data_IF_486317814696
#
_entry.id   IF_486317814696
#
_cell.length_a   1.000
_cell.length_b   1.000
_cell.length_c   1.000
_cell.angle_alpha   90.00
_cell.angle_beta   90.00
_cell.angle_gamma   90.00
#
_symmetry.space_group_name_H-M   'P 1'
#
loop_
_entity.id
_entity.type
_entity.pdbx_description
1 polymer ?
#
# COMPACT_ATOMS: atom_id res chain seq x y z
N UNK A 1 -30.63 -11.85 43.84
CA UNK A 1 -31.67 -12.80 43.72
C UNK A 1 -32.59 -11.31 43.50
N UNK A 2 -33.30 -10.52 42.56
CA UNK A 2 -34.00 -9.82 41.92
C UNK A 2 -34.91 -9.22 42.49
N UNK A 3 -35.75 -7.73 42.95
CA UNK A 3 -35.63 -7.07 41.58
C UNK A 3 -36.03 -5.40 41.96
N UNK A 4 -35.06 -4.42 40.99
CA UNK A 4 -35.39 -3.39 41.25
C UNK A 4 -36.36 -3.16 40.04
N UNK A 5 -37.30 -3.33 39.53
CA UNK A 5 -38.41 -1.58 38.50
C UNK A 5 -37.92 -1.02 38.36
N UNK A 6 -37.16 -0.54 37.50
CA UNK A 6 -36.63 1.41 37.17
C UNK A 6 -37.73 1.52 35.96
N UNK A 7 -38.52 2.71 36.73
CA UNK A 7 -39.08 3.61 35.84
C UNK A 7 -38.66 4.21 34.41
N UNK A 8 -39.77 4.23 33.94
CA UNK A 8 -39.68 5.11 32.65
C UNK A 8 -39.51 6.19 32.62
N UNK A 9 -38.03 7.02 31.55
CA UNK A 9 -38.25 8.16 31.63
C UNK A 9 -38.21 8.61 29.99
N UNK A 10 -39.52 9.31 29.73
CA UNK A 10 -39.22 9.57 28.17
C UNK A 10 -38.78 10.86 27.78
N UNK A 11 -37.42 10.80 27.14
CA UNK A 11 -36.65 12.24 26.34
C UNK A 11 -35.24 12.11 26.73
N UNK A 12 -34.62 11.17 26.06
CA UNK A 12 -33.57 11.30 25.47
C UNK A 12 -32.80 10.34 24.30
N UNK A 13 -33.56 9.32 23.38
CA UNK A 13 -33.36 8.88 22.25
C UNK A 13 -32.04 9.83 21.69
N UNK A 14 -31.39 9.08 21.09
CA UNK A 14 -30.49 9.76 19.75
C UNK A 14 -28.99 10.60 20.37
N UNK A 15 -27.82 9.77 20.93
CA UNK A 15 -26.65 10.68 19.97
C UNK A 15 -26.07 8.89 20.46
N UNK A 16 -25.86 7.98 19.68
CA UNK A 16 -25.03 7.02 18.79
C UNK A 16 -25.38 6.24 17.56
N UNK A 17 -24.10 7.00 17.03
CA UNK A 17 -23.76 6.71 15.34
C UNK A 17 -23.15 8.24 14.94
N UNK A 18 -22.00 8.20 15.34
CA UNK A 18 -20.67 8.93 14.32
C UNK A 18 -19.60 8.49 13.98
N UNK A 19 -19.11 7.29 14.16
CA UNK A 19 -17.51 7.09 14.20
C UNK A 19 -16.89 5.77 13.18
N UNK A 20 -18.11 5.75 12.35
CA UNK A 20 -17.76 4.84 10.93
C UNK A 20 -17.88 5.74 9.47
N UNK A 21 -16.64 6.35 9.35
CA UNK A 21 -16.15 6.36 7.82
C UNK A 21 -14.66 6.87 7.31
N UNK A 22 -14.04 6.66 7.89
CA UNK A 22 -12.32 6.74 6.96
C UNK A 22 -12.46 5.73 6.51
N UNK A 23 -12.69 4.83 5.89
CA UNK A 23 -12.05 3.40 5.56
C UNK A 23 -12.10 4.06 3.97
N UNK A 24 -10.97 5.02 3.56
CA UNK A 24 -10.17 5.37 2.15
C UNK A 24 -10.00 4.56 1.65
N UNK A 25 -9.91 4.56 0.05
CA UNK A 25 -9.16 3.48 -0.36
C UNK A 25 -7.21 3.56 -0.32
N UNK A 26 -6.58 2.84 0.47
CA UNK A 26 -5.17 2.62 1.01
C UNK A 26 -4.37 2.46 -0.12
N UNK A 27 -4.62 1.78 -0.95
CA UNK A 27 -4.00 0.77 -2.01
C UNK A 27 -4.04 1.96 -2.54
N UNK A 28 -4.38 3.01 -3.22
CA UNK A 28 -3.52 3.48 -4.72
C UNK A 28 -2.86 4.79 -4.32
N UNK A 29 -2.45 5.10 -2.65
CA UNK A 29 -1.01 5.70 -2.39
C UNK A 29 -0.53 4.91 -2.04
N UNK A 30 -0.22 3.93 -1.83
CA UNK A 30 0.62 3.08 -1.80
C UNK A 30 1.66 2.48 -2.85
N UNK A 31 0.97 2.10 -4.18
CA UNK A 31 1.52 2.26 -5.10
C UNK A 31 2.28 3.30 -5.70
N UNK A 32 1.68 4.12 -5.58
CA UNK A 32 2.53 5.66 -6.17
C UNK A 32 3.69 5.69 -5.08
N UNK A 33 3.57 5.57 -3.98
CA UNK A 33 5.20 5.83 -3.06
C UNK A 33 5.89 4.70 -3.45
N UNK A 34 5.47 3.44 -3.87
CA UNK A 34 6.21 2.35 -4.22
C UNK A 34 6.82 2.77 -5.48
N UNK A 35 5.93 2.79 -6.82
CA UNK A 35 6.30 3.11 -7.60
C UNK A 35 7.46 4.22 -7.64
N UNK A 36 7.78 5.48 -7.06
CA UNK A 36 8.57 6.27 -6.89
C UNK A 36 10.06 5.82 -6.52
N UNK A 37 9.58 4.98 -5.17
CA UNK A 37 11.35 3.98 -4.98
C UNK A 37 11.61 3.63 -5.31
N UNK A 38 11.09 2.47 -6.26
CA UNK A 38 10.87 1.58 -7.46
C UNK A 38 12.25 2.28 -8.48
N UNK A 39 11.60 3.35 -8.82
CA UNK A 39 12.31 4.46 -9.94
C UNK A 39 13.67 4.75 -9.53
N UNK A 40 13.43 5.51 -8.30
CA UNK A 40 14.78 5.67 -7.44
C UNK A 40 15.86 4.72 -7.15
N UNK A 41 15.29 3.40 -6.69
CA UNK A 41 16.62 2.09 -6.68
C UNK A 41 16.67 2.26 -7.94
N UNK A 42 16.25 1.95 -9.01
CA UNK A 42 16.32 1.50 -10.65
C UNK A 42 17.67 2.52 -10.98
N UNK A 43 17.17 3.49 -10.21
CA UNK A 43 17.80 4.87 -11.36
C UNK A 43 19.24 4.54 -10.34
N UNK A 44 19.27 4.51 -9.37
CA UNK A 44 20.78 4.02 -7.95
C UNK A 44 21.09 3.12 -8.51
N UNK A 45 21.01 2.07 -9.27
CA UNK A 45 21.68 1.20 -9.98
C UNK A 45 22.20 1.19 -11.41
N UNK A 46 21.91 2.58 -11.92
CA UNK A 46 22.22 2.76 -13.15
C UNK A 46 21.78 2.39 -14.47
N UNK A 47 20.26 1.99 -14.03
CA UNK A 47 19.67 1.71 -14.99
C UNK A 47 18.51 2.18 -15.83
N UNK A 48 18.41 2.64 -17.18
CA UNK A 48 17.58 3.60 -17.36
C UNK A 48 15.88 3.02 -17.43
N UNK A 49 15.17 3.59 -16.69
CA UNK A 49 13.33 3.39 -16.60
C UNK A 49 12.82 4.85 -16.49
N UNK A 50 13.38 6.05 -16.74
CA UNK A 50 12.41 7.17 -16.73
C UNK A 50 11.57 6.80 -15.43
N UNK A 51 10.46 6.45 -15.64
CA UNK A 51 9.10 6.92 -14.34
C UNK A 51 8.65 5.16 -14.52
N UNK A 52 8.73 4.47 -13.46
CA UNK A 52 7.96 3.23 -12.90
C UNK A 52 6.74 3.36 -13.34
N UNK A 53 5.98 2.76 -14.47
CA UNK A 53 4.26 3.30 -14.38
C UNK A 53 3.46 1.74 -14.33
N UNK A 54 4.11 0.87 -13.99
CA UNK A 54 3.33 -0.46 -13.36
C UNK A 54 4.51 -1.21 -12.65
N UNK A 55 3.97 -2.03 -11.62
CA UNK A 55 4.35 -2.78 -10.64
C UNK A 55 3.72 -4.04 -10.26
N UNK A 56 3.93 -5.01 -10.48
CA UNK A 56 3.57 -6.26 -10.08
C UNK A 56 4.32 -7.08 -9.17
N UNK A 57 3.86 -7.19 -7.84
CA UNK A 57 4.44 -8.15 -6.85
C UNK A 57 4.50 -9.52 -6.76
N UNK A 58 5.37 -9.82 -7.14
CA UNK A 58 5.60 -11.09 -7.00
C UNK A 58 5.85 -12.01 -5.70
N UNK A 59 6.22 -11.26 -4.48
CA UNK A 59 6.36 -11.46 -3.26
C UNK A 59 6.91 -10.73 -2.29
N UNK A 60 7.77 -11.01 -1.01
CA UNK A 60 8.02 -10.23 -0.70
C UNK A 60 9.15 -9.11 -0.84
N UNK A 61 9.23 -8.30 -0.69
CA UNK A 61 10.35 -7.38 -1.42
C UNK A 61 10.87 -8.20 -2.61
N UNK A 62 10.18 -8.66 -3.73
CA UNK A 62 10.48 -9.25 -5.12
C UNK A 62 9.17 -8.64 -6.18
N UNK A 63 9.73 -7.65 -7.07
CA UNK A 63 9.07 -6.76 -7.96
C UNK A 63 8.82 -7.19 -9.38
N UNK A 64 7.85 -6.89 -10.59
CA UNK A 64 7.96 -6.81 -11.29
C UNK A 64 7.85 -5.84 -11.82
N UNK A 65 8.80 -4.66 -12.62
CA UNK A 65 8.54 -3.23 -12.66
C UNK A 65 8.44 -2.77 -14.19
N UNK A 66 7.05 -2.13 -14.83
CA UNK A 66 7.42 -1.63 -16.01
C UNK A 66 7.59 0.07 -16.76
N UNK A 67 8.71 0.35 -17.03
CA UNK A 67 9.64 1.20 -17.40
C UNK A 67 8.43 2.27 -18.01
N UNK A 68 8.40 3.47 -18.18
CA UNK A 68 7.77 4.95 -19.38
C UNK A 68 8.90 4.12 -20.72
N UNK A 69 10.22 3.97 -20.63
CA UNK A 69 10.72 3.86 -21.75
C UNK A 69 10.70 2.22 -22.20
N UNK A 70 9.50 1.83 -21.54
CA UNK A 70 9.37 0.04 -22.24
C UNK A 70 10.61 -0.60 -21.51
N UNK A 71 11.46 -0.44 -20.94
CA UNK A 71 12.49 -1.58 -20.36
C UNK A 71 11.36 -2.13 -19.17
N UNK A 72 11.65 -3.54 -18.78
CA UNK A 72 11.10 -4.85 -17.73
C UNK A 72 12.40 -4.60 -17.14
N UNK A 73 11.67 -4.57 -15.48
CA UNK A 73 12.87 -4.84 -14.28
C UNK A 73 12.12 -6.00 -13.50
N UNK A 74 13.26 -6.94 -13.34
CA UNK A 74 12.90 -7.56 -12.02
C UNK A 74 13.69 -7.17 -10.66
N UNK A 75 13.04 -6.62 -9.49
CA UNK A 75 14.14 -5.61 -8.55
C UNK A 75 13.48 -6.94 -7.46
N UNK A 76 14.49 -7.16 -6.63
CA UNK A 76 14.48 -8.16 -5.74
C UNK A 76 15.33 -8.13 -4.70
N UNK A 77 15.40 -8.42 -3.30
CA UNK A 77 16.53 -8.43 -2.36
C UNK A 77 17.36 -9.47 -2.35
N UNK A 78 18.20 -9.90 -2.76
CA UNK A 78 19.40 -10.65 -3.53
C UNK A 78 19.46 -11.66 -1.87
N UNK A 79 20.72 -12.86 -2.30
CA UNK A 79 21.07 -13.41 -1.08
C UNK A 79 21.76 -13.08 0.16
N UNK A 80 22.74 -11.70 -0.55
CA UNK A 80 23.55 -10.73 0.04
C UNK A 80 22.62 -9.82 1.12
N UNK A 81 21.70 -9.77 0.93
CA UNK A 81 20.51 -9.17 1.60
C UNK A 81 20.65 -7.53 1.03
N UNK A 82 21.40 -7.26 -0.82
CA UNK A 82 21.47 -5.90 -1.49
C UNK A 82 20.33 -6.26 -2.18
N UNK A 83 19.86 -4.80 -2.57
CA UNK A 83 18.38 -4.94 -3.63
C UNK A 83 19.51 -5.01 -5.00
N UNK A 84 18.36 -6.08 -5.86
CA UNK A 84 19.31 -5.96 -7.39
C UNK A 84 17.99 -5.74 -7.84
N UNK A 85 18.49 -5.58 -9.42
CA UNK A 85 17.37 -5.48 -10.66
C UNK A 85 18.30 -6.29 -11.41
N UNK A 86 17.36 -7.41 -12.45
CA UNK A 86 17.84 -7.65 -13.41
C UNK A 86 16.54 -7.05 -14.66
N UNK A 87 17.09 -7.03 -15.77
CA UNK A 87 16.15 -7.16 -17.29
C UNK A 87 15.78 -8.21 -17.37
N UNK A 88 14.14 -8.26 -17.91
CA UNK A 88 13.50 -9.12 -17.97
C UNK A 88 12.72 -9.28 -19.67
#
# INVERSE_FOLDING_TARGET
MNTRTQSQTPGRALILALTMLFAGPAGAAENGALAKDLTSTISLLGLPCGQVVNVVTQGNRDYIVTCSDKNRYRVYLNPQGRVAAEKR
#
